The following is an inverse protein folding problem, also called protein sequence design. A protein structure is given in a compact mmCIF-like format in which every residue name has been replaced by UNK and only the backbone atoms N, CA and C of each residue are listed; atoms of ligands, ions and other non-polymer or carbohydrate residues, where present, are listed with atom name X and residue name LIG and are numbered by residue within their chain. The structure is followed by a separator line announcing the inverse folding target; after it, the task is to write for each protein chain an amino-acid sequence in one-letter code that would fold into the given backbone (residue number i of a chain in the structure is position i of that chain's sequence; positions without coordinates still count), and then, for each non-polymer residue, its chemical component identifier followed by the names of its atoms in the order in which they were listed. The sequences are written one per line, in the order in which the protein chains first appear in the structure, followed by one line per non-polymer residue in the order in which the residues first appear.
data_IF_154271280886
#
_entry.id   IF_154271280886
#
_cell.length_a   1.000
_cell.length_b   1.000
_cell.length_c   1.000
_cell.angle_alpha   90.00
_cell.angle_beta   90.00
_cell.angle_gamma   90.00
#
_symmetry.space_group_name_H-M   'P 1'
#
loop_
_entity.id
_entity.type
_entity.pdbx_description
1 polymer ?
#
# COMPACT_ATOMS: atom_id res chain seq x y z
N UNK A 1 7.70 10.17 21.69
CA UNK A 1 7.18 11.83 21.31
C UNK A 1 6.43 11.52 20.12
N UNK A 2 7.65 11.54 19.09
CA UNK A 2 6.75 11.83 17.58
C UNK A 2 5.92 10.24 17.41
N UNK A 3 7.13 9.43 17.33
CA UNK A 3 6.76 7.81 16.93
C UNK A 3 5.10 7.48 18.07
N UNK A 4 5.46 7.52 19.23
CA UNK A 4 4.55 7.36 20.01
C UNK A 4 3.29 8.05 19.87
N UNK A 5 2.70 9.12 19.32
CA UNK A 5 2.16 9.64 18.77
C UNK A 5 0.97 9.18 17.74
N UNK A 6 2.26 9.23 16.63
CA UNK A 6 1.42 7.99 15.79
C UNK A 6 0.80 7.06 15.52
N UNK A 7 1.82 6.05 16.70
CA UNK A 7 1.81 4.63 17.05
C UNK A 7 0.04 4.99 17.49
N UNK A 8 -0.08 5.87 18.68
CA UNK A 8 -1.41 5.96 19.54
C UNK A 8 -2.43 6.55 17.98
N UNK A 9 -2.20 7.11 17.36
CA UNK A 9 -3.36 7.12 16.37
C UNK A 9 -4.06 6.17 15.52
N UNK A 10 -2.50 5.51 15.15
CA UNK A 10 -2.82 4.51 14.62
C UNK A 10 -3.60 3.28 15.28
N UNK A 11 -3.24 2.93 16.62
CA UNK A 11 -4.31 2.27 17.24
C UNK A 11 -5.53 2.34 17.50
N UNK A 12 -6.20 4.39 17.65
CA UNK A 12 -7.55 4.41 17.46
C UNK A 12 -8.38 4.29 16.03
N UNK A 13 -7.62 4.77 14.91
CA UNK A 13 -7.42 4.45 13.66
C UNK A 13 -8.44 2.43 13.53
N UNK A 14 -7.72 1.60 14.04
CA UNK A 14 -7.69 0.52 13.69
C UNK A 14 -8.65 -0.26 15.47
N UNK A 15 -8.99 0.49 15.94
CA UNK A 15 -10.14 -0.05 16.92
C UNK A 15 -11.53 0.76 16.28
N UNK A 16 -11.59 1.44 15.20
CA UNK A 16 -12.75 1.56 14.31
C UNK A 16 -13.11 0.87 12.77
N UNK A 17 -11.84 -0.19 12.92
CA UNK A 17 -11.65 -1.43 11.55
C UNK A 17 -13.17 -1.05 10.80
N UNK A 18 -14.06 -2.00 11.68
CA UNK A 18 -15.26 -2.25 11.66
C UNK A 18 -16.10 -1.15 10.58
N UNK A 19 -15.92 0.37 10.23
CA UNK A 19 -16.24 1.37 9.73
C UNK A 19 -15.64 1.63 8.44
N UNK A 20 -13.86 2.03 9.08
CA UNK A 20 -12.64 2.29 8.21
C UNK A 20 -12.12 1.67 7.02
N UNK A 21 -12.62 -0.03 7.56
CA UNK A 21 -12.01 -1.38 7.21
C UNK A 21 -10.49 -1.17 7.15
N UNK A 22 -9.84 -0.51 8.48
CA UNK A 22 -7.92 -0.30 7.98
C UNK A 22 -8.11 -1.41 9.85
N UNK A 23 -7.64 -2.46 9.81
CA UNK A 23 -7.14 -2.99 11.02
C UNK A 23 -5.70 -2.87 11.17
N UNK A 24 -5.30 -3.12 12.34
CA UNK A 24 -3.61 -2.99 12.55
C UNK A 24 -2.95 -3.10 11.47
N UNK A 25 -2.94 -4.99 10.93
CA UNK A 25 -2.34 -5.69 9.77
C UNK A 25 -2.75 -4.47 8.90
N UNK A 26 -3.46 -3.90 8.16
CA UNK A 26 -3.98 -2.78 6.70
C UNK A 26 -2.75 -1.73 7.14
N UNK A 27 -2.82 -1.43 8.25
CA UNK A 27 -2.51 -0.48 8.47
C UNK A 27 -0.71 -0.32 8.79
N UNK A 28 -0.42 -1.23 9.18
CA UNK A 28 1.22 -1.55 8.70
C UNK A 28 1.81 -1.56 7.65
N UNK A 29 0.94 -2.30 6.85
CA UNK A 29 1.54 -2.56 5.46
C UNK A 29 1.50 -0.82 4.73
N UNK A 30 0.14 -0.25 5.05
CA UNK A 30 0.41 0.90 4.07
C UNK A 30 1.70 2.05 5.02
N UNK A 31 1.79 2.12 6.07
CA UNK A 31 2.68 2.85 6.83
C UNK A 31 4.26 2.48 7.12
N UNK A 32 4.30 1.34 7.23
CA UNK A 32 5.81 0.81 6.81
C UNK A 32 6.77 1.35 6.04
N UNK A 33 6.47 1.44 4.59
CA UNK A 33 7.23 2.36 4.10
C UNK A 33 7.27 3.55 4.02
N UNK A 34 6.71 4.24 5.08
CA UNK A 34 6.51 5.59 5.33
C UNK A 34 7.31 6.13 7.00
N UNK A 35 7.77 4.58 7.52
CA UNK A 35 8.39 5.03 9.07
C UNK A 35 9.50 4.18 8.95
N UNK A 36 9.49 3.06 8.42
CA UNK A 36 10.86 2.32 8.07
C UNK A 36 11.65 2.56 6.55
N UNK A 37 12.68 2.43 6.49
CA UNK A 37 13.43 2.34 5.12
C UNK A 37 14.55 1.58 5.45
N UNK A 38 15.25 1.10 4.65
CA UNK A 38 16.50 0.27 4.24
C UNK A 38 17.43 1.00 3.76
N UNK A 39 18.88 1.69 4.29
CA UNK A 39 19.53 2.91 3.55
C UNK A 39 20.32 2.23 2.46
N UNK A 40 20.10 2.75 1.51
CA UNK A 40 19.61 2.68 0.22
C UNK A 40 19.32 2.56 -0.80
N UNK A 41 18.23 1.84 -0.12
CA UNK A 41 16.91 1.98 -0.99
C UNK A 41 16.45 3.76 -0.92
N UNK A 42 16.92 3.90 -2.49
CA UNK A 42 16.00 5.45 -2.90
C UNK A 42 14.99 5.62 -2.49
N UNK A 43 14.19 6.06 -1.17
CA UNK A 43 12.96 5.16 -0.46
C UNK A 43 12.12 5.86 -1.45
N UNK A 44 11.25 5.40 -2.40
CA UNK A 44 10.42 5.40 -3.25
C UNK A 44 9.76 6.64 -2.76
N UNK A 45 10.31 7.90 -3.11
CA UNK A 45 10.01 9.32 -2.84
C UNK A 45 8.18 9.34 -2.30
N UNK A 46 8.56 9.49 -0.97
CA UNK A 46 7.15 9.70 0.13
C UNK A 46 5.98 9.84 -0.75
N UNK A 47 6.16 10.74 -1.92
CA UNK A 47 5.01 11.60 -2.88
C UNK A 47 5.12 10.70 -3.77
N UNK A 48 5.79 9.98 -4.74
CA UNK A 48 5.69 8.79 -5.29
C UNK A 48 4.57 7.74 -4.65
N UNK A 49 4.69 7.02 -3.88
CA UNK A 49 4.44 6.23 -3.00
C UNK A 49 2.79 6.35 -2.94
N UNK A 50 2.41 7.55 -2.60
CA UNK A 50 1.38 8.53 -2.01
C UNK A 50 0.44 8.51 -3.31
N UNK A 51 1.04 8.94 -4.25
CA UNK A 51 0.81 9.41 -5.27
C UNK A 51 0.21 8.28 -6.03
N UNK A 52 0.79 6.61 -6.25
CA UNK A 52 0.30 5.34 -6.37
C UNK A 52 -0.91 4.54 -5.92
N UNK A 53 -0.55 4.62 -4.71
CA UNK A 53 -1.92 4.31 -3.47
C UNK A 53 -2.95 5.38 -4.24
N UNK A 54 -2.94 6.33 -3.79
CA UNK A 54 -4.16 7.64 -4.24
C UNK A 54 -4.46 7.84 -5.97
N UNK A 55 -3.73 6.75 -6.95
CA UNK A 55 -4.56 6.63 -8.24
C UNK A 55 -5.63 5.81 -8.17
N UNK A 56 -6.89 6.60 -8.52
CA UNK A 56 -7.88 6.14 -8.92
C UNK A 56 -7.58 4.89 -10.00
N UNK A 57 -8.11 3.75 -9.88
CA UNK A 57 -8.65 2.64 -10.72
C UNK A 57 -8.58 2.98 -12.21
N UNK A 58 -7.50 2.37 -13.19
CA UNK A 58 -7.56 3.12 -14.74
C UNK A 58 -8.95 2.78 -15.37
N UNK A 59 -9.89 3.88 -15.75
CA UNK A 59 -11.12 3.83 -16.13
C UNK A 59 -10.75 3.10 -17.46
N UNK A 60 -11.46 1.46 -17.69
CA UNK A 60 -11.58 0.88 -18.72
C UNK A 60 -12.48 1.48 -19.82
N UNK A 61 -11.98 2.65 -20.32
CA UNK A 61 -12.76 3.16 -21.70
C UNK A 61 -12.91 1.89 -22.77
N UNK A 62 -14.31 1.78 -22.43
CA UNK A 62 -14.86 0.67 -23.30
C UNK A 62 -15.07 1.52 -24.50
N UNK A 63 -13.84 1.35 -25.64
CA UNK A 63 -13.98 1.52 -27.11
C UNK A 63 -14.95 1.06 -27.91
N UNK A 64 -16.32 0.85 -27.59
CA UNK A 64 -17.42 0.53 -28.83
C UNK A 64 -17.02 1.30 -30.40
N UNK A 65 -15.61 0.80 -30.94
CA UNK A 65 -15.58 1.21 -32.25
C UNK A 65 -16.33 0.40 -32.91
N UNK A 66 -17.63 0.05 -33.75
CA UNK A 66 -18.06 -0.85 -34.55
C UNK A 66 -17.79 -0.62 -35.85
N UNK A 67 -16.29 -1.27 -36.27
CA UNK A 67 -16.11 -1.04 -37.36
C UNK A 67 -16.25 -2.72 -38.22
N UNK A 68 -16.66 -3.27 -39.12
CA UNK A 68 -16.64 -4.87 -39.83
C UNK A 68 -15.12 -4.74 -40.31
N UNK A 69 -14.28 -5.72 -39.49
CA UNK A 69 -13.13 -6.43 -39.99
C UNK A 69 -12.62 -7.92 -39.18
N UNK A 70 -13.33 -8.30 -39.80
CA UNK A 70 -13.70 -9.90 -40.10
C UNK A 70 -13.37 -10.56 -40.69
N UNK A 71 -12.74 -10.23 -41.68
CA UNK A 71 -12.36 -10.88 -43.57
C UNK A 71 -11.11 -10.22 -43.87
N UNK A 72 -10.27 -11.10 -43.38
CA UNK A 72 -8.62 -11.11 -43.65
C UNK A 72 -7.87 -12.02 -42.32
N UNK A 73 -7.86 -13.31 -41.75
CA UNK A 73 -6.61 -13.93 -41.41
C UNK A 73 -6.13 -14.70 -42.69
N UNK A 74 -5.46 -14.01 -42.96
CA UNK A 74 -4.24 -14.82 -43.41
C UNK A 74 -3.15 -14.63 -42.95
N UNK A 75 -2.48 -15.49 -42.12
CA UNK A 75 -0.42 -15.66 -41.59
C UNK A 75 0.02 -14.55 -42.07
N UNK A 76 0.73 -13.43 -40.90
CA UNK A 76 1.75 -13.31 -41.11
C UNK A 76 2.20 -13.98 -39.52
N UNK A 77 3.54 -14.75 -38.90
CA UNK A 77 4.02 -14.88 -38.08
C UNK A 77 4.67 -13.78 -37.38
N UNK A 78 3.80 -12.82 -36.63
CA UNK A 78 4.42 -11.67 -35.57
C UNK A 78 4.07 -12.20 -34.08
N UNK A 79 4.72 -12.73 -33.87
CA UNK A 79 4.64 -13.65 -31.84
C UNK A 79 4.73 -12.25 -31.69
N UNK A 80 3.18 -11.47 -31.63
CA UNK A 80 2.88 -10.49 -30.35
C UNK A 80 2.90 -10.95 -28.83
N UNK A 81 3.10 -12.09 -28.58
CA UNK A 81 4.32 -12.26 -27.11
C UNK A 81 4.60 -10.70 -27.17
N UNK A 82 4.05 -9.45 -27.08
CA UNK A 82 4.44 -8.38 -26.38
C UNK A 82 5.02 -8.46 -24.87
N UNK A 83 5.87 -8.87 -24.31
CA UNK A 83 6.67 -9.14 -23.38
C UNK A 83 6.14 -8.32 -22.62
N UNK A 84 5.17 -8.26 -21.76
CA UNK A 84 4.51 -6.89 -21.03
C UNK A 84 5.76 -7.26 -20.60
N UNK A 85 6.54 -6.06 -19.31
CA UNK A 85 7.73 -6.45 -18.22
C UNK A 85 6.61 -6.61 -17.49
N UNK A 86 6.66 -7.75 -16.52
CA UNK A 86 6.46 -7.81 -15.25
C UNK A 86 7.32 -7.20 -14.06
N UNK A 87 6.76 -5.79 -14.32
CA UNK A 87 6.81 -4.70 -13.06
C UNK A 87 6.50 -5.58 -11.86
N UNK A 88 6.97 -6.97 -11.35
CA UNK A 88 6.81 -7.02 -9.90
C UNK A 88 7.73 -6.61 -8.40
N UNK A 89 7.03 -5.24 -8.76
CA UNK A 89 8.17 -4.37 -8.04
C UNK A 89 8.68 -5.38 -6.79
N UNK A 90 9.65 -4.59 -6.28
CA UNK A 90 9.93 -5.16 -5.06
C UNK A 90 8.77 -5.95 -4.14
N UNK A 91 9.56 -6.85 -3.15
CA UNK A 91 8.25 -7.53 -2.69
C UNK A 91 8.11 -6.45 -1.44
N UNK A 92 6.92 -6.12 -0.25
CA UNK A 92 6.81 -5.76 0.71
C UNK A 92 7.94 -5.99 1.50
N UNK A 93 8.89 -5.04 2.17
CA UNK A 93 9.30 -5.19 3.30
C UNK A 93 8.71 -6.00 4.66
N UNK A 94 8.32 -7.12 4.76
CA UNK A 94 7.21 -7.73 5.43
C UNK A 94 8.12 -7.70 7.24
N UNK A 95 9.62 -7.38 7.18
CA UNK A 95 10.09 -7.29 8.21
C UNK A 95 9.95 -5.81 9.12
N UNK A 96 9.89 -5.11 7.79
CA UNK A 96 9.08 -3.71 8.71
C UNK A 96 7.79 -3.76 8.48
N UNK A 97 7.05 -4.58 7.98
CA UNK A 97 5.70 -4.29 8.64
C UNK A 97 5.02 -4.98 9.86
N UNK A 98 6.04 -6.50 10.19
CA UNK A 98 5.42 -6.80 11.35
C UNK A 98 6.08 -5.63 12.33
N UNK A 99 6.82 -5.15 12.30
CA UNK A 99 7.22 -4.02 13.47
C UNK A 99 6.72 -3.12 13.63
N UNK A 100 6.03 -2.46 12.46
CA UNK A 100 4.67 -1.44 12.59
C UNK A 100 3.84 -2.01 13.37
N UNK A 101 3.20 -2.91 12.39
CA UNK A 101 2.28 -4.03 13.26
C UNK A 101 2.10 -3.92 14.97
N UNK A 102 3.56 -4.65 14.97
CA UNK A 102 3.69 -4.75 16.92
C UNK A 102 3.70 -3.45 17.26
N UNK A 103 4.32 -2.25 16.95
CA UNK A 103 4.43 -0.97 17.92
C UNK A 103 2.97 -0.59 17.70
N UNK A 104 1.97 -1.02 16.64
CA UNK A 104 0.53 -0.47 16.73
C UNK A 104 -0.52 -1.12 17.92
N UNK A 105 -0.26 -2.56 17.66
CA UNK A 105 -1.11 -3.26 19.17
C UNK A 105 -0.64 -3.35 20.25
N UNK A 106 0.78 -3.21 20.48
CA UNK A 106 1.58 -3.43 21.46
C UNK A 106 1.96 -1.45 22.31
N UNK A 107 1.01 -0.53 21.60
CA UNK A 107 1.50 0.90 21.48
C UNK A 107 1.61 1.21 23.29
N UNK A 108 0.77 0.70 23.96
CA UNK A 108 0.48 1.23 25.72
C UNK A 108 1.67 0.37 26.14
N UNK A 109 2.03 -0.92 26.17
CA UNK A 109 3.17 -1.80 27.16
C UNK A 109 4.34 -0.74 26.53
N UNK A 110 4.45 -0.52 25.21
CA UNK A 110 5.49 0.17 24.53
C UNK A 110 6.14 1.28 25.24
N UNK A 111 5.29 2.35 25.31
CA UNK A 111 5.15 4.04 25.18
C UNK A 111 4.44 4.57 26.56
N UNK A 112 3.61 3.89 27.31
CA UNK A 112 2.57 4.01 28.32
C UNK A 112 3.42 3.71 29.66
N UNK A 113 3.50 4.38 30.53
CA UNK A 113 3.71 4.28 32.09
C UNK A 113 2.48 4.09 33.08
N UNK A 114 1.60 2.82 32.64
CA UNK A 114 0.64 2.31 33.26
C UNK A 114 -0.74 3.05 33.44
N UNK A 115 -0.21 4.46 32.68
CA UNK A 115 -1.54 5.06 32.83
C UNK A 115 -2.39 5.52 31.58
N UNK A 116 -3.36 4.50 30.69
CA UNK A 116 -3.60 5.04 29.42
C UNK A 116 -3.73 6.50 28.74
N UNK A 117 -3.12 6.87 28.00
CA UNK A 117 -3.28 7.84 27.19
C UNK A 117 -4.85 8.49 27.04
N UNK A 118 -6.04 8.88 27.61
CA UNK A 118 -6.96 8.95 27.67
C UNK A 118 -6.63 10.76 26.83
N UNK A 119 -7.13 10.45 25.47
CA UNK A 119 -6.94 11.88 24.25
C UNK A 119 -8.18 12.04 24.23
N UNK A 120 -8.58 13.34 24.29
CA UNK A 120 -9.95 14.28 24.05
C UNK A 120 -10.14 14.68 22.27
#
# INVERSE_FOLDING_TARGET
MTLEFVTALLLRVSRKSALNKMDSCTLAVEFAPLIIWQQGDSGTDLRNHLRFTLKPPPKIVDTTTSTTTWDLLDEDDVDASSQIPLDDGSPPDYGAIEVIQCLIEHHNPIFTDANETVWR
#
